data_IF_826345247032
#
_entry.id   IF_826345247032
#
_cell.length_a   1.000
_cell.length_b   1.000
_cell.length_c   1.000
_cell.angle_alpha   90.00
_cell.angle_beta   90.00
_cell.angle_gamma   90.00
#
_symmetry.space_group_name_H-M   'P 1'
#
loop_
_entity.id
_entity.type
_entity.pdbx_description
1 polymer ?
#
# COMPACT_ATOMS: atom_id res chain seq x y z
N UNK A 1 -28.84 -39.48 -6.36
CA UNK A 1 -28.70 -38.94 -7.67
C UNK A 1 -28.41 -37.12 -6.91
N UNK A 2 -27.15 -36.48 -7.77
CA UNK A 2 -26.93 -35.20 -8.28
C UNK A 2 -26.92 -34.74 -6.90
N UNK A 3 -25.74 -33.85 -6.62
CA UNK A 3 -24.59 -33.10 -6.90
C UNK A 3 -25.23 -31.42 -7.16
N UNK A 4 -24.92 -30.52 -6.63
CA UNK A 4 -24.76 -29.34 -6.81
C UNK A 4 -23.44 -28.34 -6.10
N UNK A 5 -22.83 -28.38 -6.73
CA UNK A 5 -21.71 -27.69 -5.70
C UNK A 5 -21.15 -26.15 -6.18
N UNK A 6 -21.21 -25.26 -5.66
CA UNK A 6 -21.18 -23.89 -6.03
C UNK A 6 -19.88 -23.71 -5.26
N UNK A 7 -18.58 -23.86 -6.37
CA UNK A 7 -17.75 -22.90 -6.71
C UNK A 7 -17.78 -21.39 -6.14
N UNK A 8 -17.56 -20.92 -5.24
CA UNK A 8 -17.06 -19.83 -4.92
C UNK A 8 -15.76 -19.51 -5.70
N UNK A 9 -16.15 -18.33 -6.35
CA UNK A 9 -14.98 -17.48 -7.36
C UNK A 9 -14.13 -16.97 -6.41
N UNK A 10 -13.18 -16.68 -5.89
CA UNK A 10 -11.88 -15.75 -5.16
C UNK A 10 -11.90 -14.82 -5.67
N UNK A 11 -12.11 -13.64 -5.78
CA UNK A 11 -11.25 -12.49 -6.77
C UNK A 11 -10.22 -12.17 -6.26
N UNK A 12 -9.30 -12.16 -7.21
CA UNK A 12 -7.98 -11.63 -7.09
C UNK A 12 -8.00 -10.01 -7.11
N UNK A 13 -7.39 -9.69 -6.41
CA UNK A 13 -7.34 -7.99 -6.70
C UNK A 13 -5.95 -7.51 -5.63
N UNK A 14 -4.95 -8.08 -4.89
CA UNK A 14 -4.05 -7.60 -4.11
C UNK A 14 -2.78 -8.20 -4.46
N UNK A 15 -2.42 -8.03 -6.24
CA UNK A 15 -1.04 -7.98 -6.19
C UNK A 15 -0.63 -7.18 -7.09
N UNK A 16 -1.46 -5.53 -7.49
CA UNK A 16 -0.75 -5.07 -8.26
C UNK A 16 -0.16 -3.51 -7.37
N UNK A 17 0.77 -3.38 -6.37
CA UNK A 17 1.64 -2.53 -5.53
C UNK A 17 3.46 -2.78 -5.50
N UNK A 18 3.68 -3.41 -7.08
CA UNK A 18 5.15 -3.74 -6.86
C UNK A 18 5.98 -3.25 -8.23
N UNK A 19 5.57 -2.18 -8.87
CA UNK A 19 6.81 -1.83 -9.72
C UNK A 19 6.49 0.00 -9.89
N UNK A 20 7.54 0.60 -9.17
CA UNK A 20 7.82 1.96 -9.20
C UNK A 20 9.43 2.06 -9.10
N UNK A 21 9.53 1.72 -10.37
CA UNK A 21 11.44 2.24 -10.87
C UNK A 21 11.53 2.33 -11.72
N UNK A 22 11.78 3.53 -12.47
CA UNK A 22 12.03 3.57 -13.86
C UNK A 22 13.29 4.07 -13.07
N UNK A 23 14.70 3.30 -13.78
CA UNK A 23 15.69 3.50 -13.84
C UNK A 23 16.45 3.51 -15.22
N UNK A 24 17.34 4.25 -15.06
CA UNK A 24 18.44 4.19 -16.64
C UNK A 24 19.31 3.38 -16.54
N UNK A 25 19.53 3.22 -17.95
CA UNK A 25 20.01 2.25 -18.64
C UNK A 25 21.46 1.39 -17.68
N UNK A 26 21.15 0.15 -17.20
CA UNK A 26 22.22 -0.53 -16.90
C UNK A 26 21.99 -1.76 -17.24
N UNK A 27 23.46 -2.52 -17.20
CA UNK A 27 23.51 -4.12 -17.90
C UNK A 27 22.39 -5.27 -17.16
N UNK A 28 21.26 -4.81 -16.92
CA UNK A 28 20.32 -6.13 -16.00
C UNK A 28 19.55 -6.91 -17.01
N UNK A 29 19.48 -8.14 -16.96
CA UNK A 29 19.13 -9.06 -17.65
C UNK A 29 17.52 -9.79 -16.71
N UNK A 30 16.13 -9.10 -17.01
CA UNK A 30 15.23 -9.86 -16.26
C UNK A 30 14.67 -10.91 -17.18
N UNK A 31 14.43 -12.63 -16.69
CA UNK A 31 13.94 -13.66 -17.37
C UNK A 31 12.56 -14.01 -16.01
N UNK A 32 12.24 -12.86 -17.07
CA UNK A 32 10.19 -13.09 -17.08
C UNK A 32 9.61 -14.05 -18.17
N UNK A 33 9.68 -15.57 -17.96
CA UNK A 33 9.58 -16.66 -18.84
C UNK A 33 7.72 -16.22 -18.92
N UNK A 34 7.03 -15.45 -18.49
CA UNK A 34 5.25 -14.92 -18.68
C UNK A 34 5.32 -14.75 -20.06
N UNK A 35 6.17 -13.73 -20.09
CA UNK A 35 6.39 -13.34 -21.92
C UNK A 35 6.74 -13.99 -23.11
N UNK A 36 7.52 -15.41 -22.80
CA UNK A 36 7.76 -16.56 -23.53
C UNK A 36 6.34 -17.76 -23.33
N UNK A 37 5.18 -17.67 -22.91
CA UNK A 37 4.17 -18.07 -23.22
C UNK A 37 3.42 -17.66 -24.73
N UNK A 38 3.73 -15.94 -24.70
CA UNK A 38 2.74 -15.72 -25.96
C UNK A 38 3.85 -16.13 -27.28
N UNK A 39 5.23 -16.20 -27.32
CA UNK A 39 6.00 -16.63 -28.61
C UNK A 39 6.23 -17.80 -28.47
N UNK A 40 5.89 -19.10 -27.82
CA UNK A 40 5.93 -20.01 -28.14
C UNK A 40 4.68 -20.92 -27.59
N UNK A 41 4.00 -21.78 -28.79
CA UNK A 41 2.66 -22.54 -28.82
C UNK A 41 2.79 -23.23 -27.47
N UNK A 42 2.23 -22.90 -26.58
CA UNK A 42 2.35 -23.52 -24.90
C UNK A 42 1.58 -24.73 -24.88
N UNK A 43 1.54 -25.64 -25.90
CA UNK A 43 0.93 -26.70 -25.80
C UNK A 43 2.24 -27.97 -25.87
N UNK A 44 3.30 -27.57 -26.67
CA UNK A 44 4.06 -28.58 -26.78
C UNK A 44 5.50 -28.36 -26.24
N UNK A 45 6.20 -27.78 -25.11
CA UNK A 45 7.31 -27.38 -24.93
C UNK A 45 6.86 -28.41 -23.54
N UNK A 46 7.35 -29.05 -23.34
CA UNK A 46 8.14 -30.13 -22.34
C UNK A 46 8.33 -29.09 -21.20
N UNK A 47 7.97 -29.60 -19.85
CA UNK A 47 8.71 -29.13 -18.65
C UNK A 47 10.36 -28.76 -18.67
N UNK A 48 10.78 -30.22 -18.96
CA UNK A 48 12.30 -30.35 -18.50
C UNK A 48 13.23 -29.12 -20.05
N UNK A 49 12.19 -29.31 -21.18
CA UNK A 49 13.17 -28.22 -22.15
C UNK A 49 13.18 -26.85 -21.65
N UNK A 50 12.73 -26.55 -21.05
CA UNK A 50 11.74 -25.26 -20.79
C UNK A 50 12.71 -24.93 -19.02
N UNK A 51 13.44 -25.81 -18.16
CA UNK A 51 14.50 -25.82 -17.14
C UNK A 51 15.81 -25.76 -17.98
N UNK A 52 16.02 -26.85 -19.22
CA UNK A 52 17.14 -25.79 -20.06
C UNK A 52 17.45 -24.81 -21.13
N UNK A 53 16.13 -24.48 -21.13
CA UNK A 53 16.38 -23.10 -21.90
C UNK A 53 17.15 -22.05 -20.51
N UNK A 54 16.07 -22.05 -19.64
CA UNK A 54 16.52 -21.30 -18.48
C UNK A 54 18.35 -21.29 -18.02
N UNK A 55 18.54 -22.89 -17.89
CA UNK A 55 20.08 -22.78 -17.64
C UNK A 55 20.90 -22.17 -18.71
N UNK A 56 20.71 -22.80 -19.80
CA UNK A 56 21.28 -21.87 -20.55
C UNK A 56 21.71 -20.33 -20.69
N UNK A 57 20.51 -19.96 -20.59
CA UNK A 57 20.54 -18.50 -20.44
C UNK A 57 21.27 -17.61 -19.26
N UNK A 58 20.94 -18.81 -17.93
CA UNK A 58 21.75 -18.00 -16.70
C UNK A 58 22.85 -17.96 -17.31
N UNK A 59 23.56 -19.26 -18.00
CA UNK A 59 25.16 -19.46 -18.44
C UNK A 59 25.74 -18.47 -19.41
N UNK A 60 25.00 -18.20 -20.19
CA UNK A 60 25.38 -17.18 -21.17
C UNK A 60 24.92 -15.78 -20.09
N UNK A 61 24.35 -15.11 -19.21
CA UNK A 61 24.08 -13.84 -18.94
C UNK A 61 25.57 -13.95 -17.64
N UNK A 62 26.01 -14.83 -16.91
CA UNK A 62 26.72 -15.28 -16.23
C UNK A 62 28.39 -14.98 -17.37
N UNK A 63 28.80 -16.15 -18.48
CA UNK A 63 29.40 -15.60 -19.65
C UNK A 63 29.79 -13.86 -19.83
N UNK A 64 28.76 -13.10 -20.03
CA UNK A 64 28.57 -12.17 -20.22
C UNK A 64 28.95 -10.83 -18.77
N UNK A 65 28.90 -11.55 -17.85
CA UNK A 65 29.64 -10.55 -16.90
C UNK A 65 28.56 -9.80 -16.19
N UNK A 66 27.10 -10.28 -16.23
CA UNK A 66 26.09 -9.09 -16.02
C UNK A 66 25.97 -8.61 -14.30
N UNK A 67 25.38 -7.85 -13.73
CA UNK A 67 25.46 -6.93 -12.61
C UNK A 67 23.99 -7.54 -11.66
N UNK A 68 23.22 -7.69 -12.42
CA UNK A 68 21.85 -7.77 -11.63
C UNK A 68 21.21 -8.86 -12.65
N UNK A 69 20.67 -9.93 -12.06
CA UNK A 69 19.92 -11.08 -12.35
C UNK A 69 18.37 -11.04 -11.54
N UNK A 70 17.21 -11.10 -12.22
CA UNK A 70 16.22 -11.36 -11.71
C UNK A 70 15.97 -12.39 -12.57
N UNK A 71 15.44 -13.77 -11.62
CA UNK A 71 14.66 -15.07 -12.05
C UNK A 71 13.67 -15.12 -11.51
N UNK A 72 12.52 -15.00 -12.19
CA UNK A 72 10.86 -15.56 -11.28
C UNK A 72 10.49 -16.40 -12.64
N UNK A 73 10.31 -17.79 -11.87
CA UNK A 73 9.73 -18.88 -12.32
C UNK A 73 7.97 -19.09 -12.51
N UNK A 74 7.55 -19.45 -13.58
CA UNK A 74 6.09 -19.93 -13.56
C UNK A 74 5.50 -20.70 -12.54
N UNK A 75 4.29 -20.30 -12.18
CA UNK A 75 3.32 -21.56 -11.29
C UNK A 75 4.38 -22.80 -11.07
N UNK A 76 3.70 -23.55 -12.90
CA UNK A 76 4.44 -24.95 -12.71
C UNK A 76 5.46 -25.59 -12.61
N UNK A 77 6.68 -24.76 -12.78
CA UNK A 77 7.71 -24.97 -12.63
C UNK A 77 8.82 -24.51 -10.95
N UNK A 78 7.65 -24.06 -9.86
CA UNK A 78 8.50 -23.83 -8.60
C UNK A 78 8.91 -24.83 -7.93
N UNK A 79 8.31 -26.48 -8.20
CA UNK A 79 8.23 -27.53 -7.25
C UNK A 79 9.85 -28.11 -8.13
N UNK A 80 10.09 -27.64 -8.99
CA UNK A 80 10.79 -28.74 -9.89
C UNK A 80 12.14 -28.38 -10.14
N UNK A 81 12.47 -27.07 -10.47
CA UNK A 81 13.96 -26.02 -10.52
C UNK A 81 14.73 -25.91 -9.68
N UNK A 82 16.15 -26.16 -10.04
CA UNK A 82 16.56 -25.65 -9.15
C UNK A 82 17.63 -25.19 -9.73
N UNK A 83 18.05 -24.00 -9.03
CA UNK A 83 19.11 -22.79 -9.20
C UNK A 83 20.40 -23.32 -9.42
N UNK A 84 20.64 -23.06 -11.03
CA UNK A 84 22.52 -23.73 -11.04
C UNK A 84 23.81 -23.06 -9.87
N UNK A 85 24.00 -23.60 -9.32
CA UNK A 85 25.17 -22.84 -8.56
C UNK A 85 26.41 -21.97 -9.09
N UNK A 86 26.19 -22.16 -10.51
CA UNK A 86 27.42 -21.37 -10.94
C UNK A 86 27.33 -19.71 -10.65
N UNK A 87 25.74 -19.42 -10.26
CA UNK A 87 24.94 -18.13 -10.03
C UNK A 87 25.77 -17.75 -8.98
N UNK A 88 25.92 -18.66 -8.28
CA UNK A 88 26.63 -18.45 -6.37
C UNK A 88 28.28 -18.19 -6.49
N UNK A 89 28.65 -18.49 -7.67
CA UNK A 89 30.31 -18.06 -7.95
C UNK A 89 30.47 -16.88 -8.72
N UNK A 90 29.24 -16.35 -9.21
CA UNK A 90 29.77 -15.12 -10.44
C UNK A 90 29.59 -14.02 -9.69
N UNK A 91 31.13 -13.84 -9.63
CA UNK A 91 31.74 -12.58 -9.05
C UNK A 91 31.28 -11.18 -9.26
N UNK A 92 30.62 -10.74 -10.52
CA UNK A 92 30.13 -10.19 -11.11
C UNK A 92 28.96 -9.42 -10.61
N UNK A 93 27.86 -10.13 -10.38
CA UNK A 93 26.53 -10.12 -9.69
C UNK A 93 26.56 -9.47 -8.49
N UNK A 94 25.98 -8.15 -8.40
CA UNK A 94 25.84 -6.73 -7.57
C UNK A 94 24.38 -7.23 -7.11
N UNK A 95 23.48 -7.78 -7.76
CA UNK A 95 22.03 -7.68 -7.53
C UNK A 95 21.29 -8.60 -8.05
N UNK A 96 21.24 -9.93 -6.75
CA UNK A 96 20.34 -10.87 -7.05
C UNK A 96 19.20 -11.13 -6.64
N UNK A 97 17.61 -11.69 -7.59
CA UNK A 97 16.38 -11.87 -7.23
C UNK A 97 16.03 -13.04 -7.90
N UNK A 98 15.29 -14.37 -6.92
CA UNK A 98 15.27 -15.28 -7.16
C UNK A 98 14.19 -15.69 -6.43
N UNK A 99 12.47 -16.01 -7.28
CA UNK A 99 11.66 -16.50 -7.12
C UNK A 99 11.13 -17.88 -7.60
N UNK A 100 10.86 -18.34 -6.90
CA UNK A 100 9.95 -19.56 -7.43
C UNK A 100 10.97 -20.74 -7.63
N UNK A 101 12.10 -20.90 -7.18
CA UNK A 101 13.34 -22.31 -7.32
C UNK A 101 13.42 -22.14 -6.47
N UNK A 102 14.57 -23.96 -5.86
CA UNK A 102 15.05 -24.18 -4.88
C UNK A 102 16.41 -23.90 -5.05
N UNK A 103 17.17 -23.12 -4.17
CA UNK A 103 18.58 -22.76 -4.31
C UNK A 103 19.71 -23.78 -3.86
N UNK A 104 19.26 -25.22 -3.76
CA UNK A 104 20.49 -26.17 -4.15
C UNK A 104 21.29 -25.85 -2.50
N UNK A 105 22.38 -26.45 -2.39
CA UNK A 105 22.77 -26.97 -1.43
C UNK A 105 24.24 -25.53 -1.43
N UNK A 106 23.95 -24.25 -0.25
CA UNK A 106 24.34 -23.06 0.25
C UNK A 106 25.93 -23.16 1.09
N UNK A 107 26.96 -23.88 0.29
CA UNK A 107 28.03 -24.25 1.45
C UNK A 107 28.80 -23.63 0.67
N UNK A 108 29.50 -23.50 -0.15
CA UNK A 108 30.30 -22.73 -0.76
C UNK A 108 30.09 -21.54 -1.90
N UNK A 109 29.73 -20.45 -1.55
CA UNK A 109 29.20 -19.50 -1.98
C UNK A 109 29.84 -18.17 -2.15
N UNK A 110 30.49 -17.77 -3.05
CA UNK A 110 31.43 -16.32 -3.23
C UNK A 110 30.60 -15.34 -3.80
N UNK A 111 29.65 -14.68 -2.91
CA UNK A 111 28.95 -13.68 -3.01
C UNK A 111 29.40 -12.26 -2.89
N UNK A 112 30.67 -12.19 -2.55
CA UNK A 112 31.64 -10.85 -2.03
C UNK A 112 31.16 -9.79 -2.59
N UNK A 113 30.89 -9.12 -3.90
CA UNK A 113 30.46 -8.17 -4.70
C UNK A 113 28.75 -8.05 -4.77
N UNK A 114 27.66 -8.92 -3.59
CA UNK A 114 26.48 -8.74 -3.57
C UNK A 114 26.10 -7.76 -2.72
N UNK A 115 25.37 -6.55 -3.39
CA UNK A 115 24.41 -5.52 -2.35
C UNK A 115 23.37 -5.62 -1.94
N UNK A 116 22.54 -6.47 -3.48
CA UNK A 116 20.96 -6.83 -3.19
C UNK A 116 20.89 -8.53 -3.14
N UNK A 117 19.65 -8.74 -2.69
CA UNK A 117 19.09 -10.17 -2.24
C UNK A 117 17.81 -10.50 -2.19
N UNK A 118 17.27 -10.53 -3.39
CA UNK A 118 15.97 -10.75 -3.45
C UNK A 118 15.07 -12.43 -2.88
N UNK A 119 15.03 -13.04 -2.81
CA UNK A 119 14.61 -14.27 -1.87
C UNK A 119 12.97 -14.69 -1.89
N UNK A 120 12.11 -15.02 -3.02
CA UNK A 120 10.74 -15.28 -2.94
C UNK A 120 10.55 -16.39 -3.28
N UNK A 121 9.03 -17.13 -2.82
CA UNK A 121 8.54 -18.06 -3.19
C UNK A 121 9.26 -19.39 -2.86
N UNK A 122 10.18 -19.65 -2.07
CA UNK A 122 10.64 -20.58 -1.85
C UNK A 122 11.37 -21.13 -0.50
N UNK A 123 11.88 -22.24 -0.06
CA UNK A 123 12.39 -22.73 1.04
C UNK A 123 13.39 -22.49 1.80
N UNK A 124 13.87 -21.86 2.13
CA UNK A 124 14.87 -21.53 3.23
C UNK A 124 14.88 -22.35 4.66
N UNK A 125 16.25 -22.45 5.13
CA UNK A 125 16.46 -22.51 6.78
C UNK A 125 17.32 -21.59 7.37
N UNK A 126 16.99 -21.69 8.77
CA UNK A 126 18.53 -20.98 9.07
C UNK A 126 20.05 -21.29 8.30
N UNK A 127 20.57 -22.31 8.49
CA UNK A 127 22.04 -22.79 7.69
C UNK A 127 22.08 -21.76 6.50
N UNK A 128 21.00 -22.13 5.22
CA UNK A 128 20.96 -21.60 4.09
C UNK A 128 21.24 -19.88 4.70
N UNK A 129 20.55 -19.05 5.38
CA UNK A 129 20.54 -17.79 5.75
C UNK A 129 21.83 -17.66 6.04
N UNK A 130 22.26 -18.25 7.12
CA UNK A 130 23.41 -17.80 7.47
C UNK A 130 24.98 -17.59 6.64
N UNK A 131 24.94 -18.97 5.88
CA UNK A 131 25.74 -19.44 4.82
C UNK A 131 25.65 -17.90 3.70
N UNK A 132 24.33 -17.57 3.28
CA UNK A 132 24.73 -16.07 2.66
C UNK A 132 24.63 -15.01 2.74
N UNK A 133 24.42 -14.58 4.41
CA UNK A 133 25.08 -13.64 4.87
C UNK A 133 26.62 -13.44 5.30
N UNK A 134 27.31 -14.83 5.46
CA UNK A 134 28.21 -14.56 5.44
C UNK A 134 28.77 -14.49 4.13
N UNK A 135 28.30 -14.66 3.19
CA UNK A 135 29.00 -14.70 2.12
C UNK A 135 28.44 -13.50 1.44
N UNK A 136 28.40 -12.48 1.80
CA UNK A 136 27.76 -11.50 1.42
C UNK A 136 28.03 -10.41 2.32
N UNK A 137 29.29 -9.95 2.62
CA UNK A 137 29.89 -8.76 3.45
C UNK A 137 29.46 -7.17 2.99
N UNK A 138 29.64 -6.77 1.91
CA UNK A 138 28.75 -6.31 1.09
C UNK A 138 27.04 -5.50 0.94
N UNK A 139 26.38 -6.55 1.47
CA UNK A 139 24.88 -6.54 1.59
C UNK A 139 24.50 -5.07 2.06
N UNK A 140 23.37 -4.60 0.94
CA UNK A 140 22.94 -3.53 1.50
C UNK A 140 21.76 -3.49 1.50
N UNK A 141 20.85 -4.60 1.02
CA UNK A 141 19.49 -4.49 0.72
C UNK A 141 18.78 -6.14 1.12
N UNK A 142 18.78 -6.79 1.70
CA UNK A 142 18.27 -8.35 1.96
C UNK A 142 16.61 -8.27 2.08
N UNK A 143 15.91 -8.84 1.17
CA UNK A 143 14.39 -9.39 1.21
C UNK A 143 14.38 -11.02 1.28
N UNK A 144 13.11 -11.49 1.47
CA UNK A 144 12.70 -12.50 2.15
C UNK A 144 11.14 -12.78 2.09
N UNK A 145 10.68 -12.92 0.94
CA UNK A 145 9.45 -12.91 0.14
C UNK A 145 8.46 -14.16 0.17
N UNK A 146 7.41 -14.32 0.73
CA UNK A 146 6.71 -15.76 0.90
C UNK A 146 7.52 -16.59 1.07
N UNK A 147 8.40 -17.13 2.61
CA UNK A 147 9.69 -17.63 2.28
C UNK A 147 8.59 -18.84 3.27
N UNK A 148 9.41 -20.15 3.09
CA UNK A 148 9.00 -21.25 3.78
C UNK A 148 10.33 -22.20 4.62
N UNK A 149 10.31 -22.23 5.66
CA UNK A 149 11.07 -23.62 6.26
C UNK A 149 12.35 -23.17 7.34
N UNK A 150 11.96 -21.21 7.64
CA UNK A 150 12.58 -20.72 8.40
C UNK A 150 11.79 -19.95 9.37
N UNK A 151 12.34 -20.17 10.89
CA UNK A 151 11.62 -20.36 12.27
C UNK A 151 12.01 -19.20 12.93
N UNK A 152 13.44 -19.02 12.53
CA UNK A 152 14.31 -18.19 13.47
C UNK A 152 14.90 -17.35 12.27
N UNK A 153 14.77 -16.29 11.91
CA UNK A 153 15.72 -14.88 11.22
C UNK A 153 16.88 -14.13 11.98
N UNK A 154 18.22 -14.75 11.79
CA UNK A 154 19.06 -13.69 12.94
C UNK A 154 20.00 -13.27 11.61
N UNK A 155 20.59 -12.20 11.75
CA UNK A 155 21.18 -10.90 11.23
C UNK A 155 22.30 -10.70 12.16
N UNK A 156 23.55 -10.39 11.88
CA UNK A 156 24.74 -9.91 12.52
C UNK A 156 25.69 -9.74 11.68
N UNK A 157 26.98 -8.86 11.89
CA UNK A 157 27.92 -8.46 11.11
C UNK A 157 27.55 -8.12 9.47
N UNK A 158 26.78 -7.37 9.22
CA UNK A 158 26.10 -6.52 7.85
C UNK A 158 26.47 -5.37 7.79
N UNK A 159 27.52 -4.67 7.64
CA UNK A 159 27.83 -3.14 8.43
C UNK A 159 27.45 -2.14 7.35
N UNK A 160 27.21 -2.80 6.05
CA UNK A 160 26.48 -1.86 5.22
C UNK A 160 25.19 -1.81 4.89
N UNK A 161 24.34 -3.03 5.82
CA UNK A 161 22.89 -3.68 5.60
C UNK A 161 21.99 -2.06 5.67
N UNK A 162 21.64 -1.78 4.88
CA UNK A 162 20.57 -0.70 5.33
C UNK A 162 18.91 -0.93 5.10
N UNK A 163 18.87 -2.07 4.15
CA UNK A 163 16.78 -2.45 4.21
C UNK A 163 16.90 -4.46 4.53
N UNK A 164 15.66 -4.51 5.26
CA UNK A 164 15.13 -5.41 5.70
C UNK A 164 13.74 -5.79 5.51
N UNK A 165 13.60 -6.41 4.48
CA UNK A 165 12.19 -6.71 4.27
C UNK A 165 11.60 -8.30 4.70
N UNK A 166 10.98 -8.61 5.16
CA UNK A 166 10.45 -9.92 5.60
C UNK A 166 8.90 -9.98 5.36
N UNK A 167 8.10 -10.40 4.47
CA UNK A 167 7.07 -10.28 3.82
C UNK A 167 6.38 -12.35 3.75
N UNK A 168 5.33 -12.29 4.95
CA UNK A 168 4.86 -13.48 4.32
C UNK A 168 5.57 -14.69 4.33
N UNK A 169 6.46 -14.83 5.66
CA UNK A 169 7.46 -15.89 6.04
C UNK A 169 6.43 -16.89 7.38
N UNK A 170 5.81 -17.41 6.23
CA UNK A 170 4.37 -18.75 7.24
C UNK A 170 5.36 -19.20 8.38
N UNK A 171 6.26 -19.76 8.35
CA UNK A 171 6.96 -20.73 9.44
C UNK A 171 7.64 -19.72 10.47
N UNK A 172 7.42 -18.23 10.28
CA UNK A 172 9.04 -17.38 11.22
C UNK A 172 8.21 -17.48 12.66
N UNK A 173 8.93 -17.14 13.59
CA UNK A 173 8.84 -17.11 15.31
C UNK A 173 8.92 -15.99 15.50
N UNK A 174 10.46 -15.84 15.41
CA UNK A 174 11.65 -14.92 15.78
C UNK A 174 12.67 -14.23 15.07
N UNK A 175 12.92 -12.82 15.17
CA UNK A 175 12.95 -12.04 14.32
C UNK A 175 14.67 -11.05 15.21
N UNK A 176 15.75 -11.65 15.19
CA UNK A 176 17.11 -10.65 16.40
C UNK A 176 17.25 -10.35 14.94
N UNK A 177 17.60 -8.59 15.02
CA UNK A 177 18.72 -7.76 14.03
C UNK A 177 19.17 -7.16 15.23
N UNK A 178 21.19 -7.25 14.64
CA UNK A 178 22.11 -6.78 15.00
C UNK A 178 22.60 -5.93 13.39
N UNK A 179 21.97 -4.89 13.03
CA UNK A 179 22.23 -3.66 12.72
C UNK A 179 21.77 -2.73 12.32
N UNK A 180 22.98 -1.76 13.20
CA UNK A 180 22.98 -0.15 13.84
C UNK A 180 22.66 0.55 12.72
N UNK A 181 23.03 0.16 11.54
CA UNK A 181 22.99 0.79 10.27
C UNK A 181 22.09 0.60 9.55
N UNK A 182 21.06 0.33 9.51
CA UNK A 182 19.65 -0.74 9.31
C UNK A 182 18.99 0.85 9.11
N UNK A 183 18.10 1.25 8.08
CA UNK A 183 17.37 2.52 7.62
C UNK A 183 16.32 2.20 7.58
N UNK A 184 15.42 1.06 6.88
CA UNK A 184 14.28 0.28 6.64
C UNK A 184 14.13 -1.08 7.03
N UNK A 185 13.16 -1.15 7.98
CA UNK A 185 12.63 -2.49 7.91
C UNK A 185 11.06 -2.52 7.77
N UNK A 186 10.74 -3.78 7.13
CA UNK A 186 9.34 -4.09 6.85
C UNK A 186 8.98 -5.45 6.90
N UNK A 187 8.42 -5.61 7.69
CA UNK A 187 7.74 -6.74 8.38
C UNK A 187 6.19 -6.92 7.99
N UNK A 188 5.54 -8.12 7.65
CA UNK A 188 4.39 -8.74 7.18
C UNK A 188 4.29 -9.90 7.72
N UNK A 189 3.21 -10.26 8.15
CA UNK A 189 2.99 -11.39 8.56
C UNK A 189 1.18 -11.68 8.22
N UNK A 190 0.93 -12.91 7.72
CA UNK A 190 -0.67 -13.25 7.80
C UNK A 190 -0.79 -14.28 8.34
N UNK A 191 -0.12 -14.45 9.41
CA UNK A 191 -0.72 -15.88 10.42
C UNK A 191 -0.73 -15.08 11.83
N UNK A 192 -1.77 -15.24 12.49
CA UNK A 192 -1.65 -15.10 14.40
C UNK A 192 -0.99 -16.05 15.19
N UNK A 193 0.21 -16.27 14.49
CA UNK A 193 0.92 -16.58 15.63
C UNK A 193 1.97 -15.37 16.26
N UNK A 194 2.55 -15.61 17.87
CA UNK A 194 3.50 -14.62 18.14
C UNK A 194 4.42 -14.55 17.57
N UNK A 195 4.82 -13.61 17.08
CA UNK A 195 6.35 -13.20 16.86
C UNK A 195 7.14 -12.74 18.37
N UNK A 196 8.39 -12.85 18.31
CA UNK A 196 9.87 -12.00 18.77
C UNK A 196 9.93 -11.64 18.22
N UNK A 197 9.93 -10.30 18.31
CA UNK A 197 11.14 -9.12 17.79
C UNK A 197 11.65 -8.51 17.99
N UNK A 198 12.89 -8.48 18.12
CA UNK A 198 14.44 -8.03 18.78
C UNK A 198 14.87 -7.08 17.61
N UNK A 199 14.60 -5.98 17.52
CA UNK A 199 15.27 -4.48 16.60
C UNK A 199 16.13 -3.39 17.91
N UNK A 200 16.38 -3.71 19.24
CA UNK A 200 17.18 -2.91 20.09
C UNK A 200 18.09 -2.44 19.57
N UNK A 201 19.16 -2.76 19.16
CA UNK A 201 20.28 -2.63 18.04
C UNK A 201 19.87 -1.51 16.89
N UNK A 202 18.59 -1.41 16.21
CA UNK A 202 18.66 -0.75 15.26
C UNK A 202 18.05 0.65 14.88
N UNK A 203 19.33 1.53 15.53
CA UNK A 203 19.12 2.84 16.21
C UNK A 203 18.82 3.87 14.95
N UNK A 204 19.73 3.64 13.72
CA UNK A 204 20.01 4.61 12.79
C UNK A 204 17.85 3.95 11.96
N UNK A 205 17.39 3.37 12.47
CA UNK A 205 15.79 3.48 11.43
C UNK A 205 15.13 4.34 11.20
N UNK A 206 14.98 4.90 10.21
CA UNK A 206 14.40 5.62 9.33
C UNK A 206 12.49 5.84 9.09
N UNK A 207 12.33 3.93 8.60
CA UNK A 207 11.10 3.49 8.08
C UNK A 207 11.22 2.11 8.57
N UNK A 208 9.87 2.30 9.72
CA UNK A 208 9.13 1.06 10.26
C UNK A 208 8.18 0.68 9.83
N UNK A 209 7.78 -0.59 9.00
CA UNK A 209 6.57 -0.92 8.65
C UNK A 209 6.29 -2.62 9.10
N UNK A 210 5.04 -2.53 10.12
CA UNK A 210 4.54 -3.87 10.84
C UNK A 210 3.42 -4.27 10.15
N UNK A 211 2.77 -5.50 10.18
CA UNK A 211 1.46 -5.70 9.82
C UNK A 211 1.70 -7.15 11.00
N UNK A 212 1.40 -7.16 12.08
CA UNK A 212 1.76 -7.91 13.34
C UNK A 212 0.58 -8.14 13.80
N UNK A 213 -0.35 -9.17 14.02
CA UNK A 213 -1.46 -9.35 14.62
C UNK A 213 -1.63 -9.55 15.76
N UNK A 214 -0.37 -9.95 16.33
CA UNK A 214 -0.45 -10.08 18.20
C UNK A 214 0.62 -9.19 18.55
N UNK A 215 1.00 -8.18 18.20
CA UNK A 215 2.01 -7.17 18.70
C UNK A 215 1.30 -6.11 19.75
N UNK A 216 1.25 -6.16 20.75
CA UNK A 216 0.68 -5.25 21.96
C UNK A 216 1.43 -4.19 22.12
N UNK A 217 0.81 -3.33 23.25
CA UNK A 217 0.86 -1.87 23.37
C UNK A 217 1.89 -1.78 23.95
N UNK A 218 2.32 -2.70 25.35
CA UNK A 218 3.77 -2.18 25.96
C UNK A 218 5.06 -2.91 25.16
N UNK A 219 4.80 -3.93 24.08
CA UNK A 219 6.02 -4.63 23.06
C UNK A 219 6.31 -3.45 22.04
N UNK A 220 4.74 -2.85 21.40
CA UNK A 220 5.15 -1.68 20.65
C UNK A 220 5.75 -0.29 21.10
N UNK A 221 5.83 0.41 22.52
CA UNK A 221 6.55 1.59 23.05
C UNK A 221 7.74 0.70 23.40
N UNK A 222 8.07 -0.41 23.74
CA UNK A 222 9.28 -0.58 23.77
C UNK A 222 10.20 -0.46 22.24
N UNK A 223 9.56 -0.99 21.63
CA UNK A 223 10.48 -1.15 20.54
C UNK A 223 10.33 0.64 19.84
N UNK A 224 9.49 1.51 19.89
CA UNK A 224 9.47 2.75 19.39
C UNK A 224 10.75 3.60 19.80
N UNK A 225 10.82 2.76 21.52
CA UNK A 225 12.10 4.10 22.05
C UNK A 225 13.55 3.47 21.90
N UNK A 226 12.99 2.22 20.84
CA UNK A 226 14.97 2.36 20.39
C UNK A 226 15.08 2.98 18.67
N UNK A 227 13.95 4.05 18.29
CA UNK A 227 14.48 4.44 16.89
C UNK A 227 13.98 5.86 17.28
N UNK A 228 15.10 6.76 17.54
CA UNK A 228 15.50 7.89 17.95
C UNK A 228 14.81 8.51 16.69
N UNK A 229 15.53 7.90 14.92
CA UNK A 229 15.86 8.49 13.95
C UNK A 229 14.41 8.46 13.34
N UNK A 230 13.25 7.67 13.30
CA UNK A 230 12.20 7.37 13.25
C UNK A 230 11.27 8.21 12.15
N UNK A 231 11.61 8.76 10.96
CA UNK A 231 11.00 9.40 10.16
C UNK A 231 9.63 8.68 9.62
N UNK A 232 9.49 7.89 9.33
CA UNK A 232 7.84 7.04 9.27
C UNK A 232 7.46 5.96 9.48
N UNK A 233 6.65 6.17 10.49
CA UNK A 233 5.63 4.50 10.27
C UNK A 233 4.28 4.33 9.83
N UNK A 234 4.82 3.27 9.56
CA UNK A 234 3.54 2.03 8.72
C UNK A 234 3.42 1.14 10.16
N UNK A 235 1.90 0.71 10.66
CA UNK A 235 0.89 -0.44 11.30
C UNK A 235 -0.19 -0.53 10.31
N UNK A 236 -0.19 -1.77 10.18
CA UNK A 236 -1.50 -2.69 9.45
C UNK A 236 -1.78 -3.71 9.90
N UNK A 237 -2.64 -3.54 10.44
CA UNK A 237 -3.78 -5.27 11.15
C UNK A 237 -2.85 -5.59 12.39
N UNK A 238 -2.79 -4.45 13.16
CA UNK A 238 -2.06 -4.67 14.42
C UNK A 238 -3.13 -4.76 15.29
N UNK A 239 -3.94 -5.80 15.61
CA UNK A 239 -5.35 -6.01 16.14
C UNK A 239 -4.96 -6.51 17.45
N UNK A 240 -4.33 -6.26 18.27
CA UNK A 240 -4.28 -6.16 19.88
C UNK A 240 -3.00 -4.82 20.22
N UNK A 241 -3.15 -3.99 19.63
CA UNK A 241 -3.01 -2.54 19.57
C UNK A 241 -4.52 -1.98 20.19
N UNK A 242 -4.10 -1.42 21.65
CA UNK A 242 -5.28 -1.12 22.28
C UNK A 242 -4.90 0.82 22.34
N UNK A 243 -4.16 1.10 22.97
CA UNK A 243 -3.76 2.23 23.30
C UNK A 243 -2.62 2.50 23.37
N UNK A 244 -2.19 3.81 22.19
CA UNK A 244 -0.28 3.70 22.06
C UNK A 244 -0.63 5.09 22.08
N UNK A 245 0.73 6.13 22.40
CA UNK A 245 1.25 7.14 22.48
C UNK A 245 2.43 7.21 21.62
N UNK A 246 2.74 8.20 20.40
CA UNK A 246 3.40 8.15 19.33
C UNK A 246 4.37 9.55 19.57
N UNK A 247 5.43 9.56 20.45
CA UNK A 247 6.06 11.03 20.84
C UNK A 247 7.69 11.13 19.99
N UNK A 248 6.98 11.57 18.86
CA UNK A 248 8.29 12.01 17.81
C UNK A 248 8.69 13.30 17.17
N UNK A 249 9.35 13.96 17.34
CA UNK A 249 9.88 14.98 16.71
C UNK A 249 10.26 15.17 15.45
N UNK A 250 10.64 14.00 14.61
CA UNK A 250 11.34 13.23 13.30
C UNK A 250 10.45 13.00 12.35
N UNK A 251 9.11 12.36 13.50
CA UNK A 251 8.11 11.61 12.57
C UNK A 251 7.42 12.35 11.22
N UNK A 252 7.39 11.86 10.10
CA UNK A 252 7.53 12.78 8.65
C UNK A 252 6.23 12.43 8.47
N UNK A 253 5.82 10.42 8.54
CA UNK A 253 4.78 9.94 8.17
C UNK A 253 4.38 9.10 8.47
N UNK A 254 3.13 8.99 9.16
CA UNK A 254 2.42 7.88 10.28
C UNK A 254 1.35 7.47 9.23
N UNK A 255 1.10 6.65 9.24
CA UNK A 255 0.01 5.16 8.27
C UNK A 255 -0.33 4.07 9.08
N UNK A 256 -1.81 4.05 9.95
CA UNK A 256 -1.96 3.41 10.29
C UNK A 256 -3.63 2.43 9.64
N UNK A 257 -3.03 1.38 9.72
CA UNK A 257 -4.61 0.70 8.76
C UNK A 257 -4.52 -0.82 9.65
N UNK A 258 -6.62 -0.61 9.87
CA UNK A 258 -7.53 -1.97 9.93
C UNK A 258 -7.11 -2.49 11.56
N UNK A 259 -6.27 -1.56 12.27
CA UNK A 259 -6.07 -1.89 13.62
C UNK A 259 -7.29 -1.88 14.26
N UNK A 260 -7.83 -3.44 14.60
CA UNK A 260 -9.14 -3.30 14.89
C UNK A 260 -9.98 -3.01 16.54
N UNK A 261 -8.73 -3.44 17.03
CA UNK A 261 -8.93 -2.90 18.85
C UNK A 261 -8.48 -1.87 19.37
N UNK A 262 -7.73 -1.09 18.16
CA UNK A 262 -7.55 0.30 18.66
C UNK A 262 -8.20 1.26 19.08
N UNK A 263 -8.51 1.82 20.01
CA UNK A 263 -9.14 2.70 20.94
C UNK A 263 -8.82 3.87 21.51
N UNK A 264 -7.75 3.99 21.71
CA UNK A 264 -7.11 5.22 21.83
C UNK A 264 -5.77 5.54 20.95
N UNK A 265 -5.30 6.42 20.66
CA UNK A 265 -3.98 6.84 19.89
C UNK A 265 -3.83 8.42 19.89
N UNK A 266 -2.60 8.56 21.08
CA UNK A 266 -2.07 9.91 21.42
C UNK A 266 -0.70 10.33 20.70
N UNK A 267 -0.96 10.88 19.58
CA UNK A 267 0.09 11.14 18.88
C UNK A 267 0.76 12.94 18.74
N UNK A 268 1.47 12.39 19.47
CA UNK A 268 2.73 14.05 20.12
C UNK A 268 3.58 14.20 18.99
N UNK A 269 3.39 14.72 17.39
CA UNK A 269 4.58 14.57 16.70
C UNK A 269 4.05 15.65 15.97
N UNK A 270 4.90 16.93 16.00
CA UNK A 270 4.25 18.50 15.34
C UNK A 270 5.16 18.41 14.10
N UNK A 271 6.09 17.77 13.48
CA UNK A 271 7.02 17.92 12.02
C UNK A 271 5.68 16.69 11.44
N UNK A 272 4.71 15.95 11.64
CA UNK A 272 3.82 15.50 11.15
C UNK A 272 3.77 16.07 9.75
N UNK A 273 3.65 15.32 8.73
CA UNK A 273 3.35 16.20 7.11
C UNK A 273 2.44 15.14 6.50
N UNK A 274 2.46 14.03 6.65
CA UNK A 274 1.51 12.98 5.85
C UNK A 274 0.57 12.15 6.71
N UNK A 275 -0.72 11.90 7.24
CA UNK A 275 -0.81 11.04 8.04
C UNK A 275 -1.91 10.56 7.02
N UNK A 276 -1.99 8.83 7.18
CA UNK A 276 -3.59 8.39 6.67
C UNK A 276 -3.67 6.99 8.23
N UNK A 277 -5.24 7.30 7.75
CA UNK A 277 -5.66 6.18 8.84
C UNK A 277 -7.05 5.59 8.24
N UNK A 278 -6.95 4.02 8.37
CA UNK A 278 -7.93 3.37 8.07
C UNK A 278 -8.22 2.41 9.20
N UNK A 279 -9.62 2.63 9.44
CA UNK A 279 -10.47 1.94 10.72
C UNK A 279 -11.86 1.78 10.76
N UNK A 280 -12.39 1.38 11.74
CA UNK A 280 -14.09 1.55 12.51
C UNK A 280 -14.50 2.83 12.63
N UNK A 281 -13.66 3.48 13.56
CA UNK A 281 -14.06 4.84 14.55
C UNK A 281 -12.61 5.48 14.49
N UNK A 282 -12.61 6.89 14.92
CA UNK A 282 -11.68 7.56 15.15
C UNK A 282 -11.05 7.49 16.94
N UNK A 283 -9.91 6.75 16.79
CA UNK A 283 -9.12 6.61 17.80
C UNK A 283 -8.37 7.72 18.55
N UNK A 284 -8.77 8.89 17.98
CA UNK A 284 -7.41 9.85 18.41
C UNK A 284 -7.93 11.25 18.91
N UNK A 285 -7.40 11.06 20.40
CA UNK A 285 -7.94 11.59 21.67
C UNK A 285 -7.10 13.53 21.34
N UNK A 286 -5.61 13.51 21.13
CA UNK A 286 -4.66 14.16 20.81
C UNK A 286 -3.79 14.01 19.56
N UNK A 287 -4.38 14.58 18.60
CA UNK A 287 -3.80 14.80 17.57
C UNK A 287 -3.53 16.19 16.36
N UNK A 288 -2.42 17.00 16.70
CA UNK A 288 -2.20 18.22 15.89
C UNK A 288 -2.10 18.09 14.51
N UNK A 289 -3.03 18.59 13.55
CA UNK A 289 -2.63 18.12 11.87
C UNK A 289 -1.89 19.55 11.69
N UNK A 290 -1.63 20.94 12.07
CA UNK A 290 -1.15 21.89 11.71
C UNK A 290 -0.15 21.76 11.03
N UNK A 291 0.70 21.13 11.13
CA UNK A 291 2.16 21.16 10.17
C UNK A 291 1.87 19.87 8.80
N UNK A 292 0.40 19.11 8.80
CA UNK A 292 0.46 18.02 7.98
C UNK A 292 -0.35 18.74 6.85
N UNK A 293 0.58 18.42 5.56
CA UNK A 293 0.23 18.81 4.49
C UNK A 293 -0.82 18.12 3.60
N UNK A 294 -1.15 16.83 4.18
CA UNK A 294 -1.73 15.45 3.98
C UNK A 294 -2.68 14.82 4.49
N UNK A 295 -3.37 14.76 4.41
CA UNK A 295 -4.61 13.59 5.72
C UNK A 295 -5.41 12.60 4.60
N UNK A 296 -5.13 11.28 4.80
CA UNK A 296 -6.23 10.24 4.36
C UNK A 296 -6.92 9.45 5.47
N UNK A 297 -8.30 9.93 5.92
CA UNK A 297 -9.00 8.78 6.73
C UNK A 297 -10.08 7.98 6.28
N UNK A 298 -10.03 6.95 6.15
CA UNK A 298 -10.87 5.82 5.72
C UNK A 298 -11.74 5.29 6.73
N UNK A 299 -13.03 5.22 6.57
CA UNK A 299 -13.67 4.68 8.22
C UNK A 299 -14.94 3.80 7.30
N UNK A 300 -14.57 2.27 7.69
CA UNK A 300 -15.50 1.59 6.97
C UNK A 300 -15.51 -0.19 8.16
N UNK A 301 -17.03 0.08 8.48
CA UNK A 301 -17.81 -1.18 9.44
C UNK A 301 -17.31 -2.41 8.54
N UNK A 302 -17.20 -3.63 9.73
CA UNK A 302 -16.41 -4.95 9.89
C UNK A 302 -17.82 -6.00 9.86
N UNK A 303 -18.53 -5.87 8.85
CA UNK A 303 -19.86 -6.84 8.89
C UNK A 303 -20.12 -7.14 7.99
N UNK A 304 -20.43 -8.28 7.25
CA UNK A 304 -21.11 -8.83 6.45
C UNK A 304 -22.98 -9.14 7.26
N UNK A 305 -23.42 -7.74 7.19
CA UNK A 305 -24.68 -7.52 7.65
C UNK A 305 -25.42 -6.12 7.38
N UNK A 306 -26.63 -6.14 7.00
CA UNK A 306 -27.31 -4.22 6.99
C UNK A 306 -26.45 -3.79 7.24
N UNK A 307 -26.40 -2.15 7.24
CA UNK A 307 -25.85 -1.32 8.01
C UNK A 307 -27.08 -0.53 8.39
N UNK A 308 -27.30 -0.84 9.15
CA UNK A 308 -27.94 -0.68 10.63
C UNK A 308 -27.44 0.41 11.93
N UNK A 309 -27.34 1.66 11.50
CA UNK A 309 -27.14 2.48 12.84
C UNK A 309 -28.19 2.20 13.94
N UNK A 310 -27.97 0.80 15.41
CA UNK A 310 -29.23 0.72 16.13
C UNK A 310 -28.62 2.44 16.46
N UNK A 311 -30.29 2.68 16.80
CA UNK A 311 -31.06 4.31 17.01
C UNK A 311 -29.97 4.96 18.74
N UNK A 312 -29.54 3.64 19.35
CA UNK A 312 -28.47 4.30 20.52
C UNK A 312 -27.27 5.03 20.43
N UNK A 313 -26.59 5.02 19.18
CA UNK A 313 -25.80 5.53 18.45
C UNK A 313 -25.67 7.01 18.19
N UNK A 314 -26.94 7.40 18.55
CA UNK A 314 -27.33 8.76 18.42
C UNK A 314 -26.13 10.47 18.42
N UNK A 315 -24.96 10.43 19.18
CA UNK A 315 -23.89 10.86 19.51
C UNK A 315 -22.67 10.23 19.54
N UNK A 316 -22.32 9.59 18.58
CA UNK A 316 -20.89 8.37 18.99
C UNK A 316 -19.69 9.31 18.86
N UNK A 317 -19.10 9.53 20.56
CA UNK A 317 -18.06 10.59 20.72
C UNK A 317 -17.05 10.64 19.41
N UNK A 318 -16.65 9.69 18.72
CA UNK A 318 -15.93 9.72 17.95
C UNK A 318 -15.80 10.41 16.15
N UNK A 319 -17.04 10.92 16.70
CA UNK A 319 -17.26 11.60 15.05
C UNK A 319 -17.74 13.37 16.05
N UNK A 320 -17.56 13.21 16.76
CA UNK A 320 -17.31 14.89 17.49
C UNK A 320 -15.78 14.60 17.61
N UNK A 321 -14.83 13.62 17.82
CA UNK A 321 -13.48 13.72 17.54
C UNK A 321 -12.80 14.06 16.29
N UNK A 322 -13.44 13.26 15.44
CA UNK A 322 -13.52 13.56 13.73
C UNK A 322 -13.46 14.92 12.99
N UNK A 323 -14.73 15.75 13.60
CA UNK A 323 -14.78 16.95 13.29
C UNK A 323 -13.97 18.17 13.81
N UNK A 324 -13.93 17.82 15.41
CA UNK A 324 -13.05 18.78 15.97
C UNK A 324 -11.25 18.31 15.60
N UNK A 325 -10.96 17.56 14.91
CA UNK A 325 -9.90 17.01 14.47
C UNK A 325 -9.79 17.70 12.89
N UNK A 326 -10.57 17.47 12.31
CA UNK A 326 -11.08 18.61 10.76
C UNK A 326 -10.64 20.09 11.16
N UNK A 327 -11.12 20.89 12.09
CA UNK A 327 -11.20 22.09 12.25
C UNK A 327 -10.00 22.70 12.68
N UNK A 328 -9.12 21.69 13.07
CA UNK A 328 -7.72 22.07 13.27
C UNK A 328 -6.85 22.16 12.29
N UNK A 329 -7.11 21.73 11.15
CA UNK A 329 -6.78 22.13 9.58
C UNK A 329 -6.81 23.85 9.40
N UNK A 330 -5.11 24.11 9.31
CA UNK A 330 -4.90 25.15 8.64
C UNK A 330 -5.35 25.55 7.28
N UNK A 331 -6.80 25.63 6.50
CA UNK A 331 -7.38 25.31 5.25
C UNK A 331 -7.00 27.27 4.74
N UNK A 332 -6.53 28.46 5.68
CA UNK A 332 -5.86 28.93 4.92
C UNK A 332 -4.70 28.81 4.21
N UNK A 333 -4.13 28.11 4.40
CA UNK A 333 -3.04 27.25 3.53
C UNK A 333 -3.46 26.63 2.11
N UNK A 334 -4.42 26.82 1.60
CA UNK A 334 -5.46 26.58 0.14
C UNK A 334 -5.40 25.01 1.15
N UNK A 335 -5.23 24.48 2.05
CA UNK A 335 -5.98 22.94 2.33
C UNK A 335 -7.58 23.24 1.47
N UNK A 336 -7.77 21.89 0.43
CA UNK A 336 -8.91 21.16 0.38
C UNK A 336 -9.14 20.05 1.12
N UNK A 337 -10.53 19.89 1.36
CA UNK A 337 -10.85 18.40 1.96
C UNK A 337 -12.12 18.26 0.68
N UNK A 338 -12.09 16.64 0.55
CA UNK A 338 -13.04 15.56 -0.10
C UNK A 338 -13.05 14.81 0.93
N UNK A 339 -14.68 14.82 0.32
CA UNK A 339 -15.65 13.91 1.30
C UNK A 339 -15.75 12.95 0.09
N UNK A 340 -15.79 11.83 0.50
CA UNK A 340 -16.68 10.79 -0.37
C UNK A 340 -17.97 10.00 0.49
N UNK A 341 -18.91 9.58 0.35
CA UNK A 341 -19.06 8.23 1.04
C UNK A 341 -20.29 8.09 -0.34
N UNK A 342 -19.80 6.81 -0.65
CA UNK A 342 -20.47 5.78 -1.66
C UNK A 342 -20.20 6.25 -2.92
N UNK A 343 -21.34 6.54 -3.65
CA UNK A 343 -21.28 7.43 -4.83
C UNK A 343 -21.04 8.95 -4.96
N UNK A 344 -21.24 9.23 -3.95
CA UNK A 344 -21.05 10.64 -3.42
C UNK A 344 -20.15 11.51 -3.21
N UNK A 345 -19.36 12.75 -3.73
CA UNK A 345 -18.33 13.21 -3.43
C UNK A 345 -18.52 14.77 -2.86
N UNK A 346 -18.25 15.59 -1.81
CA UNK A 346 -18.03 16.68 -1.40
C UNK A 346 -16.91 17.45 -1.80
N UNK A 347 -16.32 18.48 -2.44
CA UNK A 347 -15.02 19.33 -2.24
C UNK A 347 -15.61 20.29 -1.29
N UNK A 348 -14.80 21.05 -0.56
CA UNK A 348 -14.87 21.97 0.39
C UNK A 348 -13.64 22.64 0.07
N UNK A 349 -13.71 23.78 -0.96
CA UNK A 349 -12.61 24.42 -1.34
C UNK A 349 -11.94 25.17 -0.69
N UNK A 350 -12.19 26.04 0.77
CA UNK A 350 -12.00 26.98 1.51
C UNK A 350 -13.50 26.90 2.68
N UNK A 351 -13.07 25.30 3.43
CA UNK A 351 -14.10 25.72 4.74
C UNK A 351 -14.52 26.96 5.41
N UNK A 352 -15.25 27.68 5.70
CA UNK A 352 -15.64 28.24 7.14
C UNK A 352 -16.31 27.09 8.33
N UNK A 353 -16.38 25.89 7.59
CA UNK A 353 -17.21 25.31 8.34
C UNK A 353 -17.46 24.02 7.92
N UNK A 354 -17.32 22.68 8.32
CA UNK A 354 -16.84 21.25 7.94
C UNK A 354 -18.61 20.60 8.47
N UNK A 355 -18.76 20.00 7.18
CA UNK A 355 -20.90 19.43 7.56
C UNK A 355 -19.92 17.89 7.16
N UNK A 356 -19.70 16.78 7.76
CA UNK A 356 -19.92 15.70 7.23
C UNK A 356 -21.36 14.89 7.59
N UNK A 357 -21.58 14.23 6.68
CA UNK A 357 -22.17 13.14 6.55
C UNK A 357 -22.87 12.05 7.65
N UNK A 358 -23.56 12.20 8.02
CA UNK A 358 -23.57 11.06 9.42
C UNK A 358 -24.06 9.73 9.08
N UNK A 359 -22.55 8.69 7.85
CA UNK A 359 -22.98 7.96 7.23
C UNK A 359 -21.80 6.98 7.07
N UNK A 360 -22.07 5.63 7.11
CA UNK A 360 -21.27 4.31 7.33
C UNK A 360 -20.20 4.42 5.79
N UNK A 361 -19.43 4.47 5.64
CA UNK A 361 -18.02 4.23 4.97
C UNK A 361 -17.72 5.35 4.39
N UNK A 362 -17.34 5.97 5.07
CA UNK A 362 -16.56 7.52 4.75
C UNK A 362 -15.25 7.55 4.52
N UNK A 363 -14.76 8.19 3.20
CA UNK A 363 -13.56 8.57 3.04
C UNK A 363 -13.49 10.15 3.16
N UNK A 364 -12.26 10.50 3.98
CA UNK A 364 -11.92 12.00 3.61
C UNK A 364 -10.86 12.33 3.29
N UNK A 365 -10.07 12.80 2.42
CA UNK A 365 -8.89 13.16 1.68
C UNK A 365 -8.83 14.64 2.04
N UNK A 366 -7.85 15.11 2.34
CA UNK A 366 -7.32 16.50 2.56
C UNK A 366 -6.43 16.85 2.51
N UNK A 367 -6.21 17.59 1.04
CA UNK A 367 -5.00 17.56 0.10
C UNK A 367 -5.00 19.13 0.08
N UNK A 368 -3.26 18.94 -0.31
CA UNK A 368 -2.56 20.44 -0.37
C UNK A 368 -2.82 20.88 -1.94
N UNK A 369 -3.47 22.11 -1.57
CA UNK A 369 -3.85 23.70 -2.81
C UNK A 369 -3.08 23.52 -4.13
N UNK A 370 -1.97 22.65 -4.08
CA UNK A 370 -0.83 22.53 -5.28
C UNK A 370 -1.30 21.72 -6.71
N UNK A 371 -1.92 20.72 -6.20
CA UNK A 371 -3.06 20.25 -6.83
C UNK A 371 -4.30 20.74 -7.61
N UNK A 372 -4.04 21.20 -9.01
CA UNK A 372 -4.68 22.08 -9.65
C UNK A 372 -6.62 21.59 -9.65
N UNK A 373 -7.29 21.97 -9.59
CA UNK A 373 -8.70 21.81 -9.19
C UNK A 373 -9.23 20.73 -10.31
N UNK A 374 -8.17 20.83 -11.85
CA UNK A 374 -8.73 20.21 -12.96
C UNK A 374 -7.85 18.87 -12.73
N UNK A 375 -6.62 18.47 -11.97
CA UNK A 375 -5.84 17.36 -12.01
C UNK A 375 -6.27 16.59 -10.81
N UNK A 376 -7.15 17.21 -9.65
CA UNK A 376 -7.95 16.89 -8.43
C UNK A 376 -9.08 16.03 -9.16
N UNK A 377 -10.08 17.16 -10.02
CA UNK A 377 -11.27 16.31 -10.63
C UNK A 377 -10.73 14.87 -11.40
N UNK A 378 -9.86 15.33 -12.74
CA UNK A 378 -9.37 13.83 -13.33
C UNK A 378 -8.47 12.78 -12.48
N UNK A 379 -8.40 12.90 -11.38
CA UNK A 379 -7.74 12.12 -10.29
C UNK A 379 -9.34 11.43 -9.81
N UNK A 380 -10.26 12.13 -9.28
CA UNK A 380 -11.86 11.37 -8.84
C UNK A 380 -12.29 10.64 -9.95
N UNK A 381 -12.67 11.21 -10.77
CA UNK A 381 -13.09 10.91 -11.90
C UNK A 381 -12.65 9.41 -12.46
N UNK A 382 -11.17 9.87 -12.73
CA UNK A 382 -10.27 8.16 -13.11
C UNK A 382 -10.99 7.21 -11.62
N UNK A 383 -10.82 7.63 -10.49
CA UNK A 383 -10.32 6.68 -9.44
C UNK A 383 -11.63 5.84 -8.41
N UNK A 384 -12.21 7.23 -8.71
CA UNK A 384 -13.53 7.01 -7.75
C UNK A 384 -14.61 6.86 -8.64
N UNK A 385 -14.77 7.79 -9.60
CA UNK A 385 -16.34 7.43 -10.54
C UNK A 385 -17.65 7.90 -9.95
N UNK A 386 -17.55 9.07 -9.28
CA UNK A 386 -18.91 9.47 -8.77
C UNK A 386 -20.37 9.47 -9.65
N UNK A 387 -21.19 9.62 -8.86
CA UNK A 387 -22.66 10.11 -9.25
C UNK A 387 -23.30 11.32 -8.62
N UNK A 388 -22.31 11.64 -7.93
CA UNK A 388 -22.46 13.35 -7.55
C UNK A 388 -21.29 14.07 -7.19
N UNK A 389 -21.32 14.91 -7.65
CA UNK A 389 -20.07 15.36 -6.94
C UNK A 389 -20.37 17.49 -6.89
N UNK A 390 -20.65 17.71 -5.32
CA UNK A 390 -20.61 19.34 -5.02
C UNK A 390 -19.31 19.53 -4.64
N UNK A 391 -19.30 21.41 -4.73
CA UNK A 391 -18.30 21.67 -4.50
C UNK A 391 -19.02 22.98 -3.25
N UNK A 392 -18.24 22.93 -2.14
CA UNK A 392 -18.90 24.00 -1.17
C UNK A 392 -17.34 24.61 -1.18
N UNK A 393 -17.55 26.31 -1.65
CA UNK A 393 -16.36 27.11 -1.32
C UNK A 393 -17.13 27.97 -1.05
N UNK A 394 -16.71 29.02 -0.18
CA UNK A 394 -17.09 30.49 0.12
C UNK A 394 -17.04 31.61 -0.84
N UNK A 395 -16.22 31.31 -1.53
CA UNK A 395 -16.54 32.25 -3.29
C UNK A 395 -16.54 31.28 -4.16
N UNK A 396 -17.95 31.45 -5.25
CA UNK A 396 -18.43 30.67 -6.57
C UNK A 396 -17.33 29.97 -6.93
N UNK A 397 -17.73 28.38 -6.81
CA UNK A 397 -16.49 27.39 -7.73
C UNK A 397 -16.13 27.66 -9.12
N UNK A 398 -14.55 27.43 -8.91
CA UNK A 398 -14.50 27.38 -10.88
C UNK A 398 -15.00 26.09 -11.16
N UNK A 399 -15.52 25.06 -10.04
CA UNK A 399 -15.99 23.61 -10.44
C UNK A 399 -17.01 23.39 -11.46
N UNK A 400 -17.89 23.86 -11.28
CA UNK A 400 -18.71 23.84 -12.49
C UNK A 400 -18.78 24.38 -13.95
N UNK A 401 -17.79 24.99 -14.06
CA UNK A 401 -17.28 25.79 -15.53
C UNK A 401 -16.22 24.92 -15.99
N UNK A 402 -15.46 24.12 -14.97
CA UNK A 402 -14.42 23.39 -15.09
C UNK A 402 -15.09 21.60 -15.82
N UNK A 403 -15.76 21.18 -14.99
CA UNK A 403 -16.30 20.08 -15.04
C UNK A 403 -17.35 20.12 -16.56
N UNK A 404 -18.19 21.47 -16.96
CA UNK A 404 -18.51 21.82 -18.24
C UNK A 404 -17.77 21.95 -19.96
N UNK A 405 -16.60 22.30 -19.61
CA UNK A 405 -15.19 22.32 -20.47
C UNK A 405 -14.96 21.14 -20.58
N UNK A 406 -14.52 20.27 -19.48
CA UNK A 406 -14.03 19.13 -19.87
C UNK A 406 -15.09 18.04 -20.56
N UNK A 407 -16.67 18.09 -19.95
CA UNK A 407 -17.31 17.77 -21.18
C UNK A 407 -18.15 17.99 -22.65
N UNK A 408 -17.54 19.18 -23.06
CA UNK A 408 -17.84 20.04 -23.98
C UNK A 408 -16.38 19.70 -25.11
N UNK A 409 -15.14 19.52 -24.35
CA UNK A 409 -14.69 19.50 -25.10
C UNK A 409 -14.07 17.76 -25.11
N UNK A 410 -15.23 16.79 -24.90
CA UNK A 410 -14.90 15.39 -25.23
C UNK A 410 -15.05 15.23 -26.25
N UNK A 411 -14.15 14.65 -27.09
CA UNK A 411 -14.24 13.71 -28.33
C UNK A 411 -15.30 12.64 -27.92
N UNK A 412 -16.03 12.32 -29.28
CA UNK A 412 -16.72 11.18 -29.51
C UNK A 412 -15.89 10.02 -29.06
N UNK A 413 -14.67 9.73 -29.49
CA UNK A 413 -13.60 8.81 -29.31
C UNK A 413 -12.29 9.16 -28.44
N UNK A 414 -12.50 9.22 -27.29
CA UNK A 414 -11.42 10.15 -27.16
C UNK A 414 -10.39 8.44 -27.28
N UNK A 415 -8.72 9.40 -27.55
CA UNK A 415 -7.81 8.67 -28.00
C UNK A 415 -7.27 7.43 -27.07
N UNK A 416 -7.22 7.82 -25.56
CA UNK A 416 -7.10 7.65 -24.45
C UNK A 416 -7.36 6.06 -24.50
N UNK A 417 -8.31 5.24 -24.94
CA UNK A 417 -8.89 4.34 -25.29
C UNK A 417 -8.30 3.43 -26.25
N UNK A 418 -7.42 3.81 -27.05
CA UNK A 418 -7.27 3.28 -28.61
C UNK A 418 -6.78 1.66 -28.43
N UNK A 419 -5.75 1.68 -26.86
CA UNK A 419 -4.80 0.68 -26.93
C UNK A 419 -5.16 -0.45 -25.43
N UNK A 420 -6.61 -0.09 -24.78
CA UNK A 420 -6.93 -1.33 -24.18
C UNK A 420 -8.29 -2.02 -24.35
N UNK A 421 -7.90 -3.24 -24.37
CA UNK A 421 -9.26 -4.42 -24.43
C UNK A 421 -10.57 -4.51 -23.50
N UNK A 422 -11.55 -4.36 -24.33
CA UNK A 422 -12.92 -4.87 -23.96
C UNK A 422 -13.72 -4.23 -22.70
N UNK A 423 -12.76 -4.29 -21.45
CA UNK A 423 -13.37 -4.21 -19.99
C UNK A 423 -12.71 -2.66 -19.38
N UNK A 424 -12.27 -1.95 -19.73
CA UNK A 424 -11.74 -0.55 -18.81
C UNK A 424 -11.63 0.32 -19.80
N UNK A 425 -13.03 0.77 -19.89
CA UNK A 425 -13.78 2.21 -20.45
C UNK A 425 -13.31 2.89 -19.56
N UNK A 426 -12.74 3.89 -20.13
CA UNK A 426 -12.58 5.11 -19.38
C UNK A 426 -13.65 5.86 -18.44
N UNK A 427 -13.44 6.76 -17.78
CA UNK A 427 -14.92 7.44 -17.46
C UNK A 427 -14.95 8.56 -18.13
N UNK A 428 -14.48 9.41 -19.09
CA UNK A 428 -15.28 10.21 -20.48
C UNK A 428 -16.23 9.25 -21.25
N UNK A 429 -15.98 7.85 -21.09
CA UNK A 429 -17.33 6.89 -21.77
C UNK A 429 -18.78 6.73 -20.86
N UNK A 430 -18.22 6.66 -19.79
CA UNK A 430 -19.52 6.59 -18.63
C UNK A 430 -20.46 7.25 -18.14
N UNK A 431 -20.05 8.56 -18.41
CA UNK A 431 -20.86 9.68 -18.22
C UNK A 431 -21.38 10.04 -19.07
N UNK A 432 -23.15 9.84 -18.78
CA UNK A 432 -24.00 10.16 -20.24
C UNK A 432 -24.43 11.88 -20.01
N UNK A 433 -24.88 12.20 -18.62
CA UNK A 433 -24.69 13.47 -19.02
C UNK A 433 -24.64 14.35 -17.35
N UNK A 434 -24.44 15.49 -18.08
CA UNK A 434 -24.04 16.46 -16.68
C UNK A 434 -25.28 17.37 -16.41
N UNK A 435 -25.81 17.37 -14.96
CA UNK A 435 -26.51 18.83 -14.48
C UNK A 435 -26.05 19.57 -13.29
N UNK A 436 -25.70 20.58 -13.35
CA UNK A 436 -25.06 21.56 -12.52
C UNK A 436 -26.87 22.38 -11.70
N UNK A 437 -26.55 22.30 -10.69
CA UNK A 437 -27.70 23.15 -9.55
C UNK A 437 -26.66 24.13 -9.00
N UNK A 438 -27.11 25.13 -9.22
CA UNK A 438 -27.09 26.23 -7.53
C UNK A 438 -27.71 26.54 -6.44
N UNK A 439 -27.28 25.93 -5.14
CA UNK A 439 -27.77 25.70 -3.89
C UNK A 439 -27.78 26.97 -3.45
N UNK A 440 -28.59 28.63 -3.82
CA UNK A 440 -28.25 29.67 -2.73
C UNK A 440 -28.94 29.18 -1.98
N UNK A 441 -28.12 30.01 -0.70
CA UNK A 441 -28.32 30.50 0.15
C UNK A 441 -30.29 30.35 0.94
N UNK A 442 -30.39 28.84 1.48
CA UNK A 442 -32.01 28.62 1.91
C UNK A 442 -32.46 27.47 2.52
N UNK A 443 -31.80 26.50 1.97
CA UNK A 443 -31.40 24.57 2.06
C UNK A 443 -30.58 24.68 3.78
N UNK A 444 -31.93 24.28 4.99
CA UNK A 444 -30.53 23.95 5.75
C UNK A 444 -29.47 22.95 5.70
N UNK A 445 -28.82 23.32 6.51
CA UNK A 445 -27.53 22.11 6.52
C UNK A 445 -27.98 20.55 6.69
N UNK A 446 -29.32 20.38 7.86
CA UNK A 446 -29.85 18.80 7.58
C UNK A 446 -30.63 18.40 6.37
N UNK A 447 -30.92 19.55 5.41
CA UNK A 447 -31.58 19.27 4.20
C UNK A 447 -30.78 19.17 2.79
N UNK A 448 -29.88 19.61 3.14
CA UNK A 448 -28.66 19.13 2.04
C UNK A 448 -28.62 17.12 2.34
N UNK A 449 -28.23 17.19 3.32
CA UNK A 449 -27.87 15.60 3.58
C UNK A 449 -28.76 15.27 3.42
N UNK A 450 -30.19 15.25 3.93
CA UNK A 450 -31.17 14.41 3.40
C UNK A 450 -31.79 14.48 1.47
N UNK A 451 -30.82 15.52 1.26
CA UNK A 451 -31.06 15.83 -0.22
C UNK A 451 -30.45 14.43 -1.09
N UNK A 452 -29.02 14.46 -0.65
CA UNK A 452 -28.38 13.66 -0.89
C UNK A 452 -28.30 12.19 -0.47
N UNK A 453 -29.19 11.95 0.33
CA UNK A 453 -29.68 10.72 0.85
C UNK A 453 -31.32 10.32 -0.50
N UNK A 454 -31.32 10.91 -0.87
CA UNK A 454 -32.78 11.20 -1.83
C UNK A 454 -32.14 11.11 -3.34
N UNK A 455 -31.07 11.52 -3.97
CA UNK A 455 -30.43 11.20 -4.96
C UNK A 455 -30.88 9.80 -5.95
N UNK A 456 -31.97 9.52 -6.25
CA UNK A 456 -31.96 8.52 -7.08
C UNK A 456 -31.07 8.35 -7.79
N UNK A 457 -30.51 6.55 -8.26
CA UNK A 457 -28.92 6.34 -8.95
C UNK A 457 -29.29 6.28 -10.52
N UNK A 458 -29.57 7.48 -11.37
CA UNK A 458 -29.53 7.25 -12.88
C UNK A 458 -27.78 7.49 -13.04
N UNK A 459 -27.09 7.34 -14.54
CA UNK A 459 -26.30 7.10 -14.79
C UNK A 459 -25.33 8.80 -15.35
N UNK A 460 -25.86 10.06 -14.41
CA UNK A 460 -25.94 11.32 -14.66
C UNK A 460 -24.76 12.10 -13.20
N UNK A 461 -23.96 12.50 -13.80
CA UNK A 461 -22.82 13.23 -12.65
C UNK A 461 -23.34 14.73 -12.57
N UNK A 462 -24.43 14.79 -11.19
CA UNK A 462 -25.10 16.06 -10.47
C UNK A 462 -23.42 17.24 -9.99
N UNK A 463 -23.53 18.30 -10.37
CA UNK A 463 -22.29 19.08 -10.19
C UNK A 463 -23.31 20.33 -9.74
N UNK A 464 -22.63 20.19 -8.09
CA UNK A 464 -23.27 21.34 -7.09
C UNK A 464 -22.50 22.72 -6.93
N UNK A 465 -23.22 24.02 -6.76
CA UNK A 465 -22.17 24.86 -6.47
C UNK A 465 -22.63 25.85 -5.27
#
# INVERSE_FOLDING_TARGET
MSRSGSKKKRKREDLNILSGSTRPRRKGIEIDTKNMEQRADSDKLGKSELTTHVDQWIDLAIRNNIKELDLAMPLDLRKGYSLPQCVFAARTITALSVNGCKLGPCNDLNLSNLQKLCLGKLRVNEQMIENLIRACPLLEDFRLIYATGLKVFKVSNLPKLKRIDLHTCSELKEVNLQAPNLETFWYVVVKYRSYKIDLSTCNALKSLTLEDATLKDESFQNHLSCFPALEKLVLSKCNFLKNIIISSYKLKTLILRECKQLEEADIISPNLLSFEYKGEKMPFTSLNPSSSKEAKLYFKPSGQGEPRLSNEDNHTPWFARLQGFLDKFDYSRGLKLVVRSDKNIVIYERPKGIFLPQVYDLKLDVVKSSVNLEDLLDYILRTWRPLTLSSLSTSRSRLPKIVCKKLITREKDPSCCTYNASGNKCWRQLLDNVETENLVNGKSKSEWIAWLSHLNPSSKLIVLD
#
